data_IF_517136974335
#
_entry.id   IF_517136974335
#
_cell.length_a   1.000
_cell.length_b   1.000
_cell.length_c   1.000
_cell.angle_alpha   90.00
_cell.angle_beta   90.00
_cell.angle_gamma   90.00
#
_symmetry.space_group_name_H-M   'P 1'
#
loop_
_entity.id
_entity.type
_entity.pdbx_description
1 polymer ?
#
# COMPACT_ATOMS: atom_id res chain seq x y z
N UNK A 1 -4.25 -11.12 8.19
CA UNK A 1 -3.92 -11.01 6.85
C UNK A 1 -4.88 -12.30 5.84
N UNK A 2 -5.80 -12.42 5.42
CA UNK A 2 -6.32 -13.99 4.52
C UNK A 2 -6.26 -13.86 3.04
N UNK A 3 -6.53 -15.01 2.73
CA UNK A 3 -6.67 -15.34 1.32
C UNK A 3 -7.30 -16.07 0.82
N UNK A 4 -7.68 -15.18 -0.30
CA UNK A 4 -9.43 -15.03 -1.36
C UNK A 4 -9.08 -15.79 -2.38
N UNK A 5 -10.30 -15.96 -2.72
CA UNK A 5 -10.54 -15.69 -4.25
C UNK A 5 -10.70 -14.35 -5.29
N UNK A 6 -9.96 -13.58 -6.01
CA UNK A 6 -10.19 -12.83 -6.36
C UNK A 6 -10.27 -12.53 -7.65
N UNK A 7 -11.25 -11.72 -8.23
CA UNK A 7 -11.78 -11.62 -9.80
C UNK A 7 -10.76 -10.52 -10.84
N UNK A 8 -10.62 -9.22 -9.77
CA UNK A 8 -9.90 -8.10 -10.48
C UNK A 8 -9.16 -7.66 -9.85
N UNK A 9 -8.63 -7.00 -8.36
CA UNK A 9 -7.81 -6.57 -7.44
C UNK A 9 -6.87 -7.88 -7.27
N UNK A 10 -5.50 -7.59 -6.87
CA UNK A 10 -4.77 -8.41 -6.01
C UNK A 10 -4.87 -8.47 -4.44
N UNK A 11 -5.58 -7.46 -3.98
CA UNK A 11 -5.84 -7.43 -2.49
C UNK A 11 -6.57 -6.42 -2.13
N UNK A 12 -7.46 -6.26 -1.03
CA UNK A 12 -7.94 -5.14 -0.69
C UNK A 12 -7.97 -4.87 1.28
N UNK A 13 -8.36 -3.67 1.38
CA UNK A 13 -8.19 -3.38 2.84
C UNK A 13 -10.14 -3.01 3.01
N UNK A 14 -11.01 -3.79 4.11
CA UNK A 14 -11.99 -3.68 4.19
C UNK A 14 -11.38 -2.51 5.34
N UNK A 15 -12.12 -1.75 5.80
CA UNK A 15 -11.99 -0.54 6.87
C UNK A 15 -12.82 -0.57 8.27
N UNK A 16 -14.22 -0.92 7.63
CA UNK A 16 -15.10 -1.37 8.70
C UNK A 16 -14.44 -2.70 9.54
N UNK A 17 -14.27 -3.73 8.72
CA UNK A 17 -14.14 -5.09 9.61
C UNK A 17 -12.39 -5.31 9.54
N UNK A 18 -11.69 -4.28 9.45
CA UNK A 18 -10.21 -4.07 9.80
C UNK A 18 -9.35 -5.40 9.00
N UNK A 19 -10.33 -6.19 7.93
CA UNK A 19 -9.20 -6.91 7.45
C UNK A 19 -8.44 -6.71 6.23
N UNK A 20 -7.48 -7.30 5.88
CA UNK A 20 -6.60 -7.13 4.74
C UNK A 20 -6.50 -8.54 3.67
N UNK A 21 -7.20 -8.52 2.60
CA UNK A 21 -7.46 -9.64 1.84
C UNK A 21 -6.72 -9.73 0.88
N UNK A 22 -6.04 -10.31 0.06
CA UNK A 22 -5.05 -10.73 -0.70
C UNK A 22 -5.69 -11.81 -1.48
N UNK A 23 -5.26 -11.94 -2.70
CA UNK A 23 -5.45 -12.81 -3.49
C UNK A 23 -4.62 -14.03 -3.85
N UNK A 24 -5.42 -15.35 -3.62
CA UNK A 24 -5.07 -16.89 -3.45
C UNK A 24 -4.20 -17.05 -4.49
N UNK A 25 -4.09 -16.62 -5.46
CA UNK A 25 -2.92 -17.21 -6.64
C UNK A 25 -2.06 -16.45 -6.75
N UNK A 26 -1.55 -15.24 -6.61
CA UNK A 26 -0.68 -14.58 -6.51
C UNK A 26 0.59 -15.05 -5.63
N UNK A 27 1.99 -14.91 -6.27
CA UNK A 27 3.04 -15.49 -6.31
C UNK A 27 3.82 -14.55 -5.29
N UNK A 28 4.55 -14.99 -4.18
CA UNK A 28 4.70 -14.78 -3.36
C UNK A 28 5.56 -13.00 -2.80
N UNK A 29 6.17 -12.87 -3.90
CA UNK A 29 6.50 -11.52 -4.12
C UNK A 29 5.35 -10.99 -4.11
N UNK A 30 4.36 -11.41 -5.15
CA UNK A 30 3.20 -10.31 -5.50
C UNK A 30 2.28 -10.00 -4.19
N UNK A 31 2.48 -11.48 -3.61
CA UNK A 31 1.34 -11.17 -2.18
C UNK A 31 1.87 -10.74 -1.13
N UNK A 32 3.23 -10.55 -1.13
CA UNK A 32 3.80 -9.66 0.20
C UNK A 32 3.59 -7.88 -0.49
N UNK A 33 4.08 -8.10 -1.50
CA UNK A 33 4.01 -6.39 -2.21
C UNK A 33 2.73 -5.93 -1.69
N UNK A 34 1.32 -6.57 -2.26
CA UNK A 34 0.00 -6.55 -1.94
C UNK A 34 0.15 -6.38 -0.48
N UNK A 35 0.14 -7.04 0.19
CA UNK A 35 -0.12 -7.35 1.93
C UNK A 35 0.56 -5.90 1.69
N UNK A 36 1.66 -5.73 1.85
CA UNK A 36 2.37 -3.75 2.42
C UNK A 36 1.58 -3.11 1.97
N UNK A 37 1.39 -3.15 0.28
CA UNK A 37 0.00 -2.16 0.29
C UNK A 37 -1.20 -1.76 0.34
N UNK A 38 -1.76 -2.77 1.36
CA UNK A 38 -3.03 -2.81 1.61
C UNK A 38 -2.98 -2.63 3.23
N UNK A 39 -1.99 -2.82 3.96
CA UNK A 39 -1.49 -2.66 5.67
C UNK A 39 -1.30 -1.40 5.52
N UNK A 40 -0.62 -0.76 4.59
CA UNK A 40 -0.46 0.86 4.40
C UNK A 40 -1.80 1.51 4.32
N UNK A 41 -2.81 0.99 3.59
CA UNK A 41 -4.19 1.27 3.29
C UNK A 41 -4.77 1.97 4.91
N UNK A 42 -4.77 0.19 5.68
CA UNK A 42 -5.13 0.48 6.41
C UNK A 42 -4.62 0.93 7.85
N UNK A 43 -3.38 1.70 7.69
CA UNK A 43 -2.65 2.39 8.42
C UNK A 43 -3.42 4.00 8.03
N UNK A 44 -3.42 4.31 6.60
CA UNK A 44 -3.38 5.65 6.61
C UNK A 44 -5.09 6.48 5.98
N UNK A 45 -5.58 5.64 5.75
CA UNK A 45 -6.59 5.36 5.27
C UNK A 45 -7.92 4.76 5.66
N UNK A 46 -7.99 3.87 6.77
CA UNK A 46 -8.87 3.31 7.01
C UNK A 46 -10.18 4.35 7.88
N UNK A 47 -10.07 5.39 8.37
CA UNK A 47 -10.74 6.52 9.23
C UNK A 47 -11.32 7.57 8.13
N UNK A 48 -10.98 7.17 6.43
CA UNK A 48 -11.49 8.39 5.78
C UNK A 48 -12.90 7.23 5.46
N UNK A 49 -13.64 8.74 5.14
CA UNK A 49 -15.09 8.91 4.72
C UNK A 49 -14.82 8.44 3.22
N UNK A 50 -15.50 7.82 2.65
CA UNK A 50 -15.41 6.72 1.59
C UNK A 50 -15.66 8.16 0.06
N UNK A 51 -16.29 8.80 0.32
CA UNK A 51 -16.36 9.77 -0.62
C UNK A 51 -14.98 10.93 -0.08
N UNK A 52 -14.40 11.28 0.40
CA UNK A 52 -13.14 11.51 0.72
C UNK A 52 -11.94 10.89 0.54
N UNK A 53 -12.02 9.45 0.21
CA UNK A 53 -11.14 8.53 -0.31
C UNK A 53 -10.79 8.81 -2.03
N UNK A 54 -12.61 9.03 -2.44
CA UNK A 54 -12.47 8.97 -3.78
C UNK A 54 -12.17 10.21 -4.24
N UNK A 55 -12.10 11.14 -3.83
CA UNK A 55 -11.80 12.39 -4.04
C UNK A 55 -10.43 12.69 -4.15
N UNK A 56 -9.62 12.07 -3.40
CA UNK A 56 -8.22 12.05 -2.92
C UNK A 56 -7.78 10.45 -3.29
N UNK A 57 -7.84 9.78 -3.86
CA UNK A 57 -7.46 8.61 -4.56
C UNK A 57 -6.09 8.17 -5.42
N UNK A 58 -6.04 9.23 -6.14
CA UNK A 58 -4.70 9.30 -5.93
C UNK A 58 -3.47 10.00 -5.41
N UNK A 59 -3.69 10.60 -4.56
CA UNK A 59 -2.84 10.85 -3.11
C UNK A 59 -2.81 9.36 -2.20
N UNK A 60 -3.68 9.17 -1.93
CA UNK A 60 -3.99 8.04 -1.13
C UNK A 60 -3.17 6.62 -1.71
N UNK A 61 -3.28 6.10 -3.22
CA UNK A 61 -2.78 5.15 -3.76
C UNK A 61 -0.98 5.27 -4.10
N UNK A 62 -1.29 6.85 -4.42
CA UNK A 62 0.51 7.14 -4.29
C UNK A 62 1.24 6.97 -2.57
N UNK A 63 0.26 6.85 -1.55
CA UNK A 63 0.65 6.71 -0.31
C UNK A 63 1.57 5.89 -0.22
N UNK A 64 -0.07 4.77 -0.46
CA UNK A 64 0.21 3.23 -0.18
C UNK A 64 1.19 2.67 -1.26
N UNK A 65 1.21 3.14 -2.26
CA UNK A 65 2.22 2.26 -2.85
C UNK A 65 3.61 2.25 -2.56
N UNK A 66 3.87 3.97 -2.28
CA UNK A 66 5.07 4.79 -1.81
C UNK A 66 5.67 3.59 -0.27
N UNK A 67 5.02 3.59 0.57
CA UNK A 67 5.11 3.15 1.73
C UNK A 67 5.06 1.32 1.19
N UNK A 68 4.51 0.86 0.60
CA UNK A 68 4.91 -0.34 -0.01
C UNK A 68 6.49 -0.97 -0.13
N UNK A 69 6.28 -0.03 -1.03
CA UNK A 69 7.52 0.01 -2.24
C UNK A 69 9.37 0.36 -1.08
N UNK A 70 8.93 1.20 0.05
CA UNK A 70 10.10 1.57 1.19
C UNK A 70 9.93 0.56 2.24
N UNK A 71 8.91 -0.26 2.79
CA UNK A 71 9.01 -1.04 3.23
C UNK A 71 9.50 -2.43 2.80
N UNK A 72 8.94 -3.18 1.80
CA UNK A 72 9.66 -4.22 1.02
C UNK A 72 11.03 -3.92 1.13
N UNK A 73 11.74 -2.56 0.70
CA UNK A 73 13.19 -2.62 0.31
C UNK A 73 13.90 -2.99 1.88
N UNK A 74 13.31 -2.26 3.03
CA UNK A 74 13.72 -2.21 4.11
C UNK A 74 13.79 -3.82 4.59
N UNK A 75 13.04 -4.45 4.59
CA UNK A 75 12.65 -6.11 4.33
C UNK A 75 13.76 -6.88 3.48
N UNK A 76 14.71 -6.00 2.32
CA UNK A 76 15.16 -7.18 1.34
C UNK A 76 14.64 -7.63 0.10
N UNK A 77 12.90 -7.19 -0.21
CA UNK A 77 12.33 -7.43 -1.03
C UNK A 77 12.34 -6.93 -2.23
N UNK A 78 12.89 -7.15 -3.16
CA UNK A 78 13.10 -6.12 -4.78
C UNK A 78 11.29 -6.35 -5.30
N UNK A 79 10.88 -4.98 -5.05
CA UNK A 79 9.72 -5.13 -5.79
C UNK A 79 9.97 -3.68 -6.96
N UNK A 80 11.24 -3.30 -7.08
CA UNK A 80 11.35 -2.35 -8.28
C UNK A 80 10.36 -2.45 -9.36
N UNK A 81 10.19 -4.01 -10.09
CA UNK A 81 9.85 -3.89 -11.49
C UNK A 81 8.56 -3.64 -11.44
N UNK A 82 7.48 -3.58 -10.04
CA UNK A 82 6.38 -3.28 -10.52
C UNK A 82 5.98 -1.85 -9.89
N UNK A 83 6.55 -1.77 -8.14
CA UNK A 83 5.88 -0.56 -7.52
C UNK A 83 6.34 1.10 -8.33
N UNK A 84 7.34 1.33 -8.96
CA UNK A 84 7.98 2.59 -9.42
C UNK A 84 7.08 2.70 -10.78
N UNK A 85 5.98 2.18 -11.55
CA UNK A 85 5.15 2.14 -12.36
C UNK A 85 3.98 2.66 -11.63
N UNK A 86 3.62 2.09 -10.80
CA UNK A 86 2.39 2.59 -9.89
C UNK A 86 2.42 3.23 -9.18
N UNK A 87 3.99 4.13 -8.67
CA UNK A 87 3.79 5.95 -8.03
C UNK A 87 3.79 6.42 -9.22
N UNK A 88 4.37 6.12 -10.62
CA UNK A 88 4.63 6.92 -11.29
C UNK A 88 3.05 7.38 -12.19
N UNK A 89 2.10 6.07 -11.76
CA UNK A 89 0.90 6.64 -12.69
C UNK A 89 0.08 6.90 -11.69
N UNK A 90 -0.16 6.55 -10.67
CA UNK A 90 -0.79 7.21 -9.35
C UNK A 90 -1.03 8.91 -8.93
N UNK A 91 0.54 9.14 -8.88
CA UNK A 91 1.05 10.73 -8.93
C UNK A 91 1.00 11.22 -10.03
N UNK A 92 0.96 10.83 -11.02
CA UNK A 92 0.83 11.40 -12.73
C UNK A 92 2.25 12.13 -13.26
N UNK A 93 3.22 11.48 -12.29
CA UNK A 93 4.69 11.83 -11.99
C UNK A 93 4.79 13.77 -11.58
N UNK A 94 3.73 13.99 -10.82
CA UNK A 94 3.86 15.08 -10.27
C UNK A 94 4.63 15.30 -9.12
N UNK A 95 6.08 15.81 -9.06
CA UNK A 95 7.10 16.18 -7.96
C UNK A 95 6.28 16.56 -6.71
N UNK A 96 5.29 17.55 -7.31
CA UNK A 96 4.56 18.35 -5.48
C UNK A 96 3.87 17.15 -5.07
N UNK A 97 2.91 16.14 -6.06
CA UNK A 97 2.21 14.86 -4.97
C UNK A 97 3.16 14.37 -4.36
N UNK A 98 4.38 13.66 -4.81
CA UNK A 98 5.21 13.33 -4.32
C UNK A 98 6.01 13.77 -3.32
N UNK A 99 5.85 15.17 -2.90
CA UNK A 99 6.84 15.53 -1.96
C UNK A 99 6.06 16.01 -0.91
N UNK A 100 4.60 15.93 -0.98
CA UNK A 100 3.12 16.12 -0.22
C UNK A 100 2.99 15.03 0.68
N UNK A 101 3.22 13.75 0.01
CA UNK A 101 3.06 12.53 0.38
C UNK A 101 4.18 12.28 1.33
N UNK A 102 5.55 12.20 1.25
CA UNK A 102 6.88 11.66 1.79
C UNK A 102 7.39 11.75 2.92
N UNK A 103 6.41 12.60 3.86
CA UNK A 103 6.73 12.99 5.29
C UNK A 103 5.50 11.49 5.95
N UNK A 104 4.41 11.22 5.59
CA UNK A 104 3.52 10.15 5.73
C UNK A 104 3.85 9.18 5.34
N UNK A 105 4.66 9.02 4.36
CA UNK A 105 4.74 7.55 3.47
C UNK A 105 6.24 6.97 4.04
N UNK A 106 7.26 8.10 5.09
CA UNK A 106 8.51 7.76 5.66
C UNK A 106 8.15 7.38 6.82
N UNK A 107 6.88 8.07 7.73
CA UNK A 107 6.75 6.96 8.91
C UNK A 107 5.92 6.36 9.17
N UNK A 108 4.97 6.25 7.73
CA UNK A 108 3.89 5.06 8.15
C UNK A 108 4.73 4.00 7.45
N UNK A 109 5.75 3.43 6.44
CA UNK A 109 6.68 2.61 6.35
C UNK A 109 7.31 1.89 7.41
N UNK A 110 7.84 2.85 8.45
CA UNK A 110 8.83 2.64 9.77
C UNK A 110 7.83 1.77 10.38
N UNK A 111 6.81 2.25 10.93
CA UNK A 111 6.02 2.04 11.78
C UNK A 111 5.26 0.36 10.85
N UNK A 112 5.14 0.71 9.70
CA UNK A 112 4.98 -0.88 9.56
C UNK A 112 5.70 -1.62 9.44
N UNK A 113 6.60 -1.21 9.25
CA UNK A 113 8.20 -3.01 9.06
C UNK A 113 8.32 -2.88 11.04
N UNK A 114 8.45 -1.76 11.57
CA UNK A 114 8.47 -1.73 13.28
C UNK A 114 7.67 -2.87 13.86
N UNK A 115 6.33 -2.68 13.12
CA UNK A 115 5.07 -3.64 13.91
C UNK A 115 5.47 -5.32 13.47
N UNK A 116 5.74 -5.49 12.00
CA UNK A 116 6.47 -6.19 11.66
C UNK A 116 7.65 -7.17 12.19
N UNK A 117 8.77 -6.92 12.47
CA UNK A 117 9.79 -7.36 13.29
C UNK A 117 9.93 -7.27 14.60
N UNK A 118 8.56 -6.42 15.18
CA UNK A 118 8.44 -6.55 16.96
C UNK A 118 7.62 -7.25 16.91
N UNK A 119 6.73 -8.23 16.30
CA UNK A 119 5.95 -9.21 16.61
C UNK A 119 6.47 -10.55 16.56
#
# INVERSE_FOLDING_TARGET
VEREQLTRANGYTDPASRRVVIGADLSPAQAAKTALHEAAHAMLHADLEPAAYLEHRGIAETEAESVAYVAAGVLGLDTSAYSIGYVAGWSHGDADTIKGTAANVLKTAHQLVDNLVSA
#
